data_IF_737474222527
#
_entry.id   IF_737474222527
#
_cell.length_a   1.000
_cell.length_b   1.000
_cell.length_c   1.000
_cell.angle_alpha   90.00
_cell.angle_beta   90.00
_cell.angle_gamma   90.00
#
_symmetry.space_group_name_H-M   'P 1'
#
loop_
_entity.id
_entity.type
_entity.pdbx_description
1 polymer ?
#
# COMPACT_ATOMS: atom_id res chain seq x y z
N UNK A 1 -77.97 5.38 -6.84
CA UNK A 1 -77.41 5.05 -6.01
C UNK A 1 -75.53 4.79 -6.65
N UNK A 2 -75.06 5.06 -7.97
CA UNK A 2 -74.05 4.97 -8.74
C UNK A 2 -72.92 6.19 -8.32
N UNK A 3 -72.96 6.86 -7.38
CA UNK A 3 -71.98 7.96 -7.51
C UNK A 3 -70.83 7.86 -6.12
N UNK A 4 -71.05 6.80 -5.03
CA UNK A 4 -70.70 6.82 -4.36
C UNK A 4 -69.51 5.78 -4.35
N UNK A 5 -69.45 4.96 -5.22
CA UNK A 5 -68.63 3.50 -5.88
C UNK A 5 -67.34 4.76 -6.39
N UNK A 6 -67.31 5.16 -7.53
CA UNK A 6 -66.34 6.00 -7.99
C UNK A 6 -65.54 6.66 -7.11
N UNK A 7 -66.24 7.14 -6.22
CA UNK A 7 -65.00 7.83 -5.51
C UNK A 7 -64.82 6.77 -4.30
N UNK A 8 -64.93 5.98 -3.70
CA UNK A 8 -64.54 4.75 -2.94
C UNK A 8 -63.06 4.55 -4.08
N UNK A 9 -63.15 4.10 -5.23
CA UNK A 9 -62.58 3.42 -6.12
C UNK A 9 -61.40 4.61 -6.24
N UNK A 10 -61.47 5.68 -6.60
CA UNK A 10 -60.21 6.57 -6.94
C UNK A 10 -59.68 6.84 -5.55
N UNK A 11 -60.30 6.56 -4.47
CA UNK A 11 -59.26 6.75 -3.36
C UNK A 11 -58.78 5.57 -3.10
N UNK A 12 -58.77 4.52 -3.34
CA UNK A 12 -58.18 3.17 -3.17
C UNK A 12 -57.44 2.51 -4.25
N UNK A 13 -57.13 3.69 -5.30
CA UNK A 13 -56.30 3.55 -6.33
C UNK A 13 -55.02 4.82 -5.80
N UNK A 14 -55.97 5.75 -5.57
CA UNK A 14 -54.23 6.64 -4.98
C UNK A 14 -53.59 6.28 -3.76
N UNK A 15 -54.24 5.50 -2.46
CA UNK A 15 -53.31 5.04 -1.63
C UNK A 15 -52.46 3.39 -2.13
N UNK A 16 -53.01 2.97 -3.25
CA UNK A 16 -52.23 2.12 -3.99
C UNK A 16 -50.75 2.64 -4.37
N UNK A 17 -51.13 3.53 -5.03
CA UNK A 17 -49.94 4.27 -5.82
C UNK A 17 -48.57 4.58 -4.39
N UNK A 18 -49.19 5.03 -3.58
CA UNK A 18 -48.34 5.83 -2.47
C UNK A 18 -47.75 4.58 -1.81
N UNK A 19 -48.73 3.86 -1.65
CA UNK A 19 -47.93 2.63 -0.65
C UNK A 19 -46.66 2.13 -1.42
N UNK A 20 -46.93 1.40 -2.79
CA UNK A 20 -45.60 0.93 -4.48
C UNK A 20 -44.91 2.09 -4.23
N UNK A 21 -45.02 3.36 -4.32
CA UNK A 21 -43.79 4.27 -4.03
C UNK A 21 -43.11 4.86 -3.19
N UNK A 22 -43.70 4.63 -2.02
CA UNK A 22 -42.67 4.32 -0.27
C UNK A 22 -41.96 2.59 -0.43
N UNK A 23 -42.69 2.03 -1.15
CA UNK A 23 -41.83 0.85 -1.13
C UNK A 23 -40.28 0.73 -1.93
N UNK A 24 -40.72 1.33 -3.00
CA UNK A 24 -39.58 2.05 -4.10
C UNK A 24 -38.80 2.44 -3.42
N UNK A 25 -39.01 3.69 -2.92
CA UNK A 25 -37.88 4.29 -2.27
C UNK A 25 -37.11 4.12 -1.18
N UNK A 26 -37.71 2.86 -0.70
CA UNK A 26 -36.82 2.34 0.39
C UNK A 26 -36.16 1.01 -0.40
N UNK A 27 -36.10 0.53 -1.04
CA UNK A 27 -35.16 -0.14 -2.24
C UNK A 27 -34.78 0.25 -2.87
N UNK A 28 -34.51 1.47 -3.49
CA UNK A 28 -33.80 2.28 -3.75
C UNK A 28 -32.77 2.85 -3.26
N UNK A 29 -32.80 3.47 -1.98
CA UNK A 29 -32.28 3.70 -1.15
C UNK A 29 -31.01 2.86 -0.35
N UNK A 30 -31.81 1.39 0.01
CA UNK A 30 -31.12 0.44 0.53
C UNK A 30 -30.10 0.15 -0.42
N UNK A 31 -30.12 -0.02 -1.74
CA UNK A 31 -29.21 -0.34 -2.96
C UNK A 31 -28.29 0.96 -2.82
N UNK A 32 -28.55 2.44 -2.82
CA UNK A 32 -27.90 3.12 -2.99
C UNK A 32 -26.81 3.54 -1.59
N UNK A 33 -27.24 3.23 -0.58
CA UNK A 33 -26.45 3.03 0.82
C UNK A 33 -25.45 1.82 0.68
N UNK A 34 -26.32 0.70 0.14
CA UNK A 34 -24.64 -0.94 -0.04
C UNK A 34 -23.73 0.59 -1.16
N UNK A 35 -24.22 1.38 -2.45
CA UNK A 35 -23.24 0.77 -3.49
C UNK A 35 -22.00 2.20 -2.54
N UNK A 36 -22.58 3.45 -1.80
CA UNK A 36 -21.78 4.32 -0.85
C UNK A 36 -20.69 3.11 -0.25
N UNK A 37 -21.16 2.36 0.46
CA UNK A 37 -20.45 1.45 1.75
C UNK A 37 -19.96 0.55 0.70
N UNK A 38 -19.87 0.09 -0.67
CA UNK A 38 -19.01 -0.39 -1.25
C UNK A 38 -17.83 0.52 -1.90
N UNK A 39 -18.16 1.30 -2.37
CA UNK A 39 -16.86 2.92 -2.52
C UNK A 39 -16.17 2.98 -1.26
N UNK A 40 -16.92 3.00 -0.18
CA UNK A 40 -15.96 3.42 0.92
C UNK A 40 -15.16 2.47 1.39
N UNK A 41 -15.55 0.83 1.23
CA UNK A 41 -14.42 -0.01 1.63
C UNK A 41 -13.27 -0.01 0.42
N UNK A 42 -13.47 0.05 -0.81
CA UNK A 42 -12.52 0.48 -1.67
C UNK A 42 -12.05 1.69 -1.37
N UNK A 43 -12.17 2.78 -0.77
CA UNK A 43 -11.02 3.52 -0.80
C UNK A 43 -10.19 3.18 0.57
N UNK A 44 -10.78 2.25 1.71
CA UNK A 44 -10.08 2.21 2.86
C UNK A 44 -8.75 0.77 2.35
N UNK A 45 -9.06 0.10 1.66
CA UNK A 45 -8.17 -0.59 0.83
C UNK A 45 -7.31 0.05 0.16
N UNK A 46 -7.20 1.13 -0.62
CA UNK A 46 -6.83 1.94 -1.15
C UNK A 46 -5.50 2.84 -0.41
N UNK A 47 -6.22 3.32 0.71
CA UNK A 47 -5.33 3.87 1.69
C UNK A 47 -4.29 3.64 2.77
N UNK A 48 -4.91 2.17 2.71
CA UNK A 48 -3.61 1.10 2.84
C UNK A 48 -2.90 0.66 2.32
N UNK A 49 -2.98 0.32 1.17
CA UNK A 49 -1.97 0.07 -0.24
C UNK A 49 -1.32 1.47 -0.30
N UNK A 50 -1.58 2.44 0.17
CA UNK A 50 -0.95 4.20 -0.42
C UNK A 50 0.00 4.24 0.62
N UNK A 51 -0.15 3.80 2.11
CA UNK A 51 0.97 4.41 3.07
C UNK A 51 1.21 3.15 3.39
N UNK A 52 1.03 1.86 2.75
CA UNK A 52 2.13 1.03 2.34
C UNK A 52 3.33 0.94 1.87
N UNK A 53 2.98 1.61 0.16
CA UNK A 53 3.64 2.40 -0.64
C UNK A 53 4.73 3.76 -0.05
N UNK A 54 4.26 4.56 0.52
CA UNK A 54 4.96 5.59 1.38
C UNK A 54 6.31 5.04 2.21
N UNK A 55 5.04 3.57 3.21
CA UNK A 55 6.46 3.25 4.27
C UNK A 55 7.24 2.63 3.58
N UNK A 56 7.11 1.85 2.26
CA UNK A 56 8.25 1.11 1.76
C UNK A 56 9.34 1.76 1.08
N UNK A 57 8.95 3.30 0.15
CA UNK A 57 9.59 4.19 -0.28
C UNK A 57 10.54 4.83 0.97
N UNK A 58 10.07 5.37 1.89
CA UNK A 58 10.73 6.11 2.55
C UNK A 58 11.65 5.00 3.58
N UNK A 59 11.52 3.69 4.28
CA UNK A 59 12.45 2.99 4.18
C UNK A 59 13.26 2.63 3.59
N UNK A 60 13.62 2.35 2.03
CA UNK A 60 14.19 1.99 1.27
C UNK A 60 15.65 3.17 0.97
N UNK A 61 14.94 4.38 0.57
CA UNK A 61 15.33 5.86 0.40
C UNK A 61 16.25 5.79 1.66
N UNK A 62 15.91 5.80 2.98
CA UNK A 62 16.40 6.03 4.28
C UNK A 62 17.90 4.45 4.18
N UNK A 63 17.34 3.45 4.40
CA UNK A 63 17.68 2.30 4.40
C UNK A 63 19.06 2.56 3.44
N UNK A 64 19.38 2.85 2.21
CA UNK A 64 19.75 3.28 0.92
C UNK A 64 21.09 4.22 1.19
N UNK A 65 20.58 5.29 1.68
CA UNK A 65 21.66 6.62 2.46
C UNK A 65 22.11 5.95 4.23
N UNK A 66 21.36 5.56 4.70
CA UNK A 66 22.67 4.69 5.87
C UNK A 66 23.53 3.58 5.62
N UNK A 67 23.29 3.10 4.83
CA UNK A 67 23.92 2.30 4.18
C UNK A 67 25.25 2.77 3.31
N UNK A 68 25.07 3.94 2.34
CA UNK A 68 25.96 4.56 1.53
C UNK A 68 26.80 5.80 2.43
N UNK A 69 26.05 6.35 3.69
CA UNK A 69 27.29 7.47 4.76
C UNK A 69 28.37 6.03 5.29
N UNK A 70 28.22 4.74 5.44
CA UNK A 70 28.91 3.94 5.81
C UNK A 70 29.98 2.85 4.84
N UNK A 71 29.92 3.21 3.31
CA UNK A 71 30.42 2.79 2.90
C UNK A 71 31.84 3.47 2.16
N UNK A 72 32.86 2.69 2.45
CA UNK A 72 34.27 3.24 1.82
C UNK A 72 35.14 2.46 1.04
N UNK A 73 34.12 1.52 0.04
CA UNK A 73 34.88 0.76 -1.28
C UNK A 73 35.71 -0.15 -0.42
N UNK A 74 35.92 -0.43 1.11
CA UNK A 74 36.55 -1.92 1.83
C UNK A 74 35.18 -2.92 1.72
N UNK A 75 35.90 -4.04 2.03
CA UNK A 75 35.09 -5.59 2.59
C UNK A 75 34.56 -5.07 4.08
N UNK A 76 35.25 -4.32 4.88
CA UNK A 76 34.69 -3.80 6.25
C UNK A 76 33.84 -2.72 6.34
N UNK A 77 33.96 -1.57 5.13
CA UNK A 77 33.04 -1.04 4.85
C UNK A 77 31.75 -1.67 4.52
N UNK A 78 31.90 -2.69 3.66
CA UNK A 78 30.08 -3.32 3.52
C UNK A 78 29.75 -4.31 4.45
N UNK A 79 30.42 -4.53 5.57
CA UNK A 79 29.87 -4.66 7.47
C UNK A 79 28.99 -3.79 7.31
N UNK A 80 29.80 -2.55 7.71
CA UNK A 80 29.32 -1.47 8.43
C UNK A 80 27.86 -0.99 7.51
N UNK A 81 27.90 -0.80 6.12
CA UNK A 81 26.70 -0.81 5.62
C UNK A 81 25.11 -1.32 5.41
N UNK A 82 25.73 -2.56 5.53
CA UNK A 82 24.65 -4.07 5.80
C UNK A 82 24.03 -3.54 7.48
N UNK A 83 25.10 -3.44 8.44
CA UNK A 83 24.40 -3.06 10.41
C UNK A 83 23.56 -2.08 9.92
N UNK A 84 23.91 -0.71 9.34
CA UNK A 84 23.33 0.62 9.24
C UNK A 84 21.79 0.12 8.60
N UNK A 85 21.78 -0.68 7.74
CA UNK A 85 20.05 -0.89 7.04
C UNK A 85 19.60 -1.88 8.51
N UNK A 86 20.11 -2.61 8.88
CA UNK A 86 19.30 -3.06 9.86
C UNK A 86 19.53 -2.19 11.09
N UNK A 87 19.90 -1.14 11.53
CA UNK A 87 19.74 -0.30 12.47
C UNK A 87 18.05 0.53 12.09
N UNK A 88 17.80 0.62 10.76
CA UNK A 88 16.96 1.99 10.45
C UNK A 88 15.76 1.50 11.32
N UNK A 89 15.48 3.14 12.08
CA UNK A 89 13.84 3.00 12.46
C UNK A 89 12.67 3.01 12.41
N UNK A 90 12.28 2.46 10.82
CA UNK A 90 11.29 2.59 9.81
C UNK A 90 10.77 1.26 10.10
N UNK A 91 9.49 0.94 10.43
CA UNK A 91 8.66 -0.02 10.45
C UNK A 91 7.46 -0.21 9.03
N UNK A 92 6.86 -1.01 8.71
CA UNK A 92 6.12 -1.52 7.95
C UNK A 92 4.41 -1.77 8.84
N UNK A 93 3.75 -1.31 8.11
CA UNK A 93 2.42 -1.33 8.76
C UNK A 93 1.32 -0.45 9.66
N UNK A 94 1.65 0.73 8.96
CA UNK A 94 1.25 1.92 10.17
C UNK A 94 2.57 1.69 11.39
N UNK A 95 3.77 1.30 11.17
CA UNK A 95 4.81 1.77 12.58
C UNK A 95 4.74 -0.15 13.34
N UNK A 96 4.30 -0.81 13.03
CA UNK A 96 3.34 -2.10 13.80
C UNK A 96 4.37 -2.95 13.21
N UNK A 97 4.73 -3.47 12.47
CA UNK A 97 5.81 -4.66 12.34
C UNK A 97 7.35 -3.71 11.38
N UNK A 98 8.33 -4.70 11.25
CA UNK A 98 9.44 -4.79 10.88
C UNK A 98 9.17 -5.09 9.22
N UNK A 99 9.92 -4.36 8.51
CA UNK A 99 9.95 -5.05 6.93
C UNK A 99 10.96 -6.00 7.22
N UNK A 100 10.14 -7.13 6.10
CA UNK A 100 10.95 -8.69 6.32
C UNK A 100 11.61 -8.31 4.57
N UNK A 101 12.22 -9.38 4.63
CA UNK A 101 13.23 -10.35 3.29
C UNK A 101 13.85 -9.21 2.82
N UNK A 102 14.54 -7.89 3.12
CA UNK A 102 15.01 -6.91 2.95
C UNK A 102 16.58 -7.52 2.23
N UNK A 103 16.70 -6.57 0.99
CA UNK A 103 18.46 -7.62 0.29
C UNK A 103 18.67 -6.55 0.42
N UNK A 104 20.17 -6.28 0.59
CA UNK A 104 21.21 -5.22 0.37
C UNK A 104 21.97 -6.25 -0.92
N UNK A 105 22.18 -4.99 -2.06
CA UNK A 105 23.03 -5.30 -3.15
C UNK A 105 24.23 -4.17 -3.21
N UNK A 106 25.32 -4.22 -3.72
CA UNK A 106 25.76 -3.10 -3.92
C UNK A 106 26.57 -3.25 -5.42
N UNK A 107 27.28 -2.38 -5.67
CA UNK A 107 27.94 -1.94 -7.40
C UNK A 107 28.86 -0.95 -7.07
N UNK A 108 29.50 -0.83 -8.57
CA UNK A 108 31.00 -0.26 -8.97
C UNK A 108 30.00 0.68 -9.86
N UNK A 109 29.35 0.36 -10.69
CA UNK A 109 28.79 0.77 -11.60
C UNK A 109 27.61 1.47 -11.91
N UNK A 110 26.63 0.60 -10.50
CA UNK A 110 25.19 0.47 -11.30
C UNK A 110 24.42 -0.88 -12.07
N UNK A 111 25.36 -1.28 -12.97
CA UNK A 111 24.61 -2.21 -14.16
C UNK A 111 24.73 -3.41 -13.40
N UNK A 112 25.92 -3.54 -12.93
CA UNK A 112 26.17 -5.02 -12.23
C UNK A 112 25.74 -4.97 -10.46
N UNK A 113 24.54 -6.33 -9.95
CA UNK A 113 24.51 -5.68 -8.72
C UNK A 113 24.86 -7.48 -7.82
N UNK A 114 25.66 -7.15 -6.46
CA UNK A 114 25.53 -8.58 -5.88
C UNK A 114 25.56 -8.64 -4.44
N UNK A 115 25.06 -9.23 -3.81
CA UNK A 115 25.15 -9.05 -2.24
C UNK A 115 26.76 -9.57 -1.79
N UNK A 116 27.51 -9.94 -2.14
CA UNK A 116 28.98 -10.11 -2.10
C UNK A 116 29.82 -9.48 -2.96
N UNK A 117 30.52 -8.25 -2.49
CA UNK A 117 31.36 -7.72 -3.75
C UNK A 117 32.41 -7.61 -3.00
N UNK A 118 33.78 -8.13 -3.84
CA UNK A 118 35.12 -8.13 -3.58
C UNK A 118 35.85 -7.13 -3.66
N UNK A 119 34.74 -6.05 -2.79
CA UNK A 119 35.83 -4.80 -2.37
C UNK A 119 35.62 -3.83 -3.49
N UNK A 120 35.93 -2.04 -3.85
CA UNK A 120 35.51 -1.07 -4.41
C UNK A 120 34.41 -0.59 -5.05
N UNK A 121 33.45 -1.03 -4.55
CA UNK A 121 32.30 -0.53 -4.69
C UNK A 121 31.36 0.98 -3.81
N UNK A 122 30.82 1.38 -4.73
CA UNK A 122 30.48 3.17 -4.21
C UNK A 122 28.94 3.42 -4.33
N UNK A 123 28.46 2.03 -5.22
CA UNK A 123 26.46 2.27 -4.89
C UNK A 123 26.51 0.60 -3.84
N UNK A 124 25.14 1.39 -2.98
CA UNK A 124 24.38 0.29 -2.39
C UNK A 124 23.05 0.14 -3.00
N UNK A 125 22.26 -1.02 -2.86
CA UNK A 125 20.86 -0.81 -3.49
C UNK A 125 20.21 -1.70 -2.19
N UNK A 126 18.92 -0.96 -1.87
CA UNK A 126 18.04 -2.00 -0.91
C UNK A 126 16.80 -2.02 -1.16
N UNK A 127 16.65 -3.17 -1.27
CA UNK A 127 15.17 -3.59 -1.63
C UNK A 127 14.20 -3.81 -0.60
N UNK A 128 12.66 -4.15 -0.68
CA UNK A 128 11.77 -4.52 0.23
C UNK A 128 10.84 -5.13 -0.57
N UNK A 129 11.00 -6.63 -1.10
CA UNK A 129 10.54 -6.95 -2.69
C UNK A 129 9.10 -7.59 -2.41
N UNK A 130 8.93 -8.13 -0.75
CA UNK A 130 7.60 -9.11 -0.89
C UNK A 130 6.80 -8.31 0.65
N UNK A 131 6.81 -7.17 0.89
CA UNK A 131 5.78 -7.16 1.93
C UNK A 131 4.77 -7.05 1.41
N UNK A 132 3.43 -7.49 2.25
CA UNK A 132 1.99 -7.09 1.70
C UNK A 132 1.13 -6.57 2.77
N UNK A 133 0.21 -5.59 2.08
CA UNK A 133 -1.03 -5.53 2.83
C UNK A 133 -2.13 -6.24 2.72
N UNK A 134 -2.87 -6.62 3.53
CA UNK A 134 -4.22 -7.12 3.76
C UNK A 134 -5.44 -6.61 2.97
N UNK A 135 -6.29 -6.50 1.93
CA UNK A 135 -6.92 -6.49 1.54
C UNK A 135 -8.39 -6.96 1.74
N UNK A 136 -9.03 -6.20 2.48
CA UNK A 136 -10.82 -6.78 3.42
C UNK A 136 -11.56 -6.25 2.73
N UNK A 137 -12.02 -5.38 1.73
CA UNK A 137 -13.13 -4.64 1.38
C UNK A 137 -13.04 -5.76 -0.55
N UNK A 138 -12.25 -5.20 -1.23
CA UNK A 138 -12.20 -5.73 -2.37
C UNK A 138 -12.10 -7.60 -2.53
N UNK A 139 -11.63 -8.22 -1.39
CA UNK A 139 -11.90 -9.67 -1.39
C UNK A 139 -13.24 -9.68 -1.45
N UNK A 140 -14.45 -9.00 -1.00
CA UNK A 140 -15.61 -9.48 -0.82
C UNK A 140 -16.31 -9.82 -2.13
N UNK A 141 -16.00 -8.82 -3.15
CA UNK A 141 -16.12 -9.33 -4.40
C UNK A 141 -15.10 -9.87 -5.32
N UNK A 142 -14.69 -10.86 -4.85
CA UNK A 142 -13.63 -11.68 -5.39
C UNK A 142 -12.47 -11.43 -5.93
N UNK A 143 -11.77 -10.08 -4.91
CA UNK A 143 -10.77 -9.60 -4.87
C UNK A 143 -9.35 -10.19 -4.16
N UNK A 144 -7.75 -10.28 -4.74
CA UNK A 144 -7.15 -10.84 -3.61
C UNK A 144 -7.47 -10.84 -2.42
N UNK A 145 -6.53 -11.65 -1.56
CA UNK A 145 -6.40 -11.27 -0.14
C UNK A 145 -5.50 -10.34 0.68
N UNK A 146 -4.71 -10.01 -0.81
CA UNK A 146 -3.49 -9.60 -0.05
C UNK A 146 -2.55 -8.77 -1.18
N UNK A 147 -1.73 -7.62 -1.37
CA UNK A 147 -1.49 -6.76 -2.02
C UNK A 147 -0.23 -6.81 -1.97
N UNK A 148 1.15 -7.35 -2.27
CA UNK A 148 2.29 -6.89 -2.38
C UNK A 148 2.69 -5.44 -2.99
N UNK A 149 3.89 -4.99 -2.04
CA UNK A 149 4.18 -3.64 -2.06
C UNK A 149 5.55 -4.07 -2.34
N UNK A 150 5.92 -3.80 -3.90
CA UNK A 150 7.42 -4.01 -3.85
C UNK A 150 8.26 -2.17 -4.13
N UNK A 151 9.08 -2.37 -2.93
CA UNK A 151 10.37 -0.91 -3.59
C UNK A 151 12.04 -1.32 -3.04
N UNK A 152 12.25 -0.28 -3.88
CA UNK A 152 14.20 -0.36 -3.58
C UNK A 152 14.05 0.73 -4.57
N UNK A 153 15.48 1.68 -3.50
CA UNK A 153 16.69 2.48 -3.52
C UNK A 153 17.66 2.43 -3.65
N UNK A 154 18.63 3.88 -4.64
CA UNK A 154 19.91 3.00 -4.65
C UNK A 154 20.93 4.59 -4.29
N UNK A 155 21.48 4.41 -3.16
CA UNK A 155 22.63 5.63 -2.84
C UNK A 155 23.97 4.84 -3.24
N UNK A 156 24.58 6.32 -3.05
CA UNK A 156 26.07 6.20 -3.19
C UNK A 156 26.78 6.93 -2.41
N UNK A 157 28.00 6.35 -2.07
CA UNK A 157 28.93 6.78 -1.27
C UNK A 157 29.44 8.10 -1.45
N UNK A 158 29.64 8.66 -0.26
CA UNK A 158 30.63 10.32 -0.33
C UNK A 158 31.50 9.73 -1.03
N UNK A 159 32.48 10.13 -2.28
CA UNK A 159 33.50 10.45 -2.55
C UNK A 159 34.84 10.97 -1.86
N UNK A 160 34.70 11.61 -0.82
CA UNK A 160 35.68 11.79 -0.24
C UNK A 160 35.95 10.35 0.94
N UNK A 161 35.26 9.53 1.02
CA UNK A 161 35.38 8.43 2.02
C UNK A 161 36.18 7.35 1.15
N UNK A 162 36.33 7.76 0.11
CA UNK A 162 36.78 6.89 -0.59
C UNK A 162 38.37 7.05 -1.08
N UNK A 163 39.17 8.02 -0.70
CA UNK A 163 40.28 8.31 -0.82
C UNK A 163 40.98 8.31 0.82
N UNK A 164 40.47 7.96 1.73
CA UNK A 164 41.34 7.94 3.48
C UNK A 164 41.57 6.37 3.54
#
# INVERSE_FOLDING_TARGET
>A
MARSAAAVLSIGMLHSNQRRRRGFILVAMSVSMLLLMAVMGLAFDLGRIYIARNEAQVFTDAAAMAAAANLDGTPVGVGRAREAVARVPIRWNLGTREFTGVVVEFSKDGTQWTTEPDGGVTLVRVTAPANSVEITFLRAVGGPATFTVPAHSVAASNPVRLTE
#
